data_IF_932768321981
#
_entry.id   IF_932768321981
#
_cell.length_a   1.000
_cell.length_b   1.000
_cell.length_c   1.000
_cell.angle_alpha   90.00
_cell.angle_beta   90.00
_cell.angle_gamma   90.00
#
_symmetry.space_group_name_H-M   'P 1'
#
loop_
_entity.id
_entity.type
_entity.pdbx_description
1 polymer ?
#
# COMPACT_ATOMS: atom_id res chain seq x y z
N UNK A 1 27.70 63.05 37.66
CA UNK A 1 26.39 62.41 36.69
C UNK A 1 26.52 61.34 36.50
N UNK A 2 25.44 60.38 36.77
CA UNK A 2 25.64 58.70 36.49
C UNK A 2 24.72 57.94 35.63
N UNK A 3 24.73 57.78 34.61
CA UNK A 3 23.63 56.96 33.55
C UNK A 3 23.51 56.00 33.84
N UNK A 4 22.28 55.42 34.34
CA UNK A 4 21.44 54.54 34.69
C UNK A 4 21.78 53.31 33.35
N UNK A 5 22.35 52.48 32.72
CA UNK A 5 21.44 52.34 31.69
C UNK A 5 20.50 50.98 32.30
N UNK A 6 19.28 51.34 32.05
CA UNK A 6 18.70 50.17 32.03
C UNK A 6 18.50 48.67 30.66
N UNK A 7 19.71 47.70 30.90
CA UNK A 7 19.01 46.90 30.25
C UNK A 7 17.63 46.47 29.92
N UNK A 8 17.10 45.95 29.05
CA UNK A 8 15.71 45.24 28.98
C UNK A 8 15.83 44.23 28.35
N UNK A 9 15.90 43.00 29.55
CA UNK A 9 16.00 41.94 28.87
C UNK A 9 14.71 40.94 28.24
N UNK A 10 14.77 41.44 26.85
CA UNK A 10 13.46 40.27 26.70
C UNK A 10 13.70 38.97 26.30
N UNK A 11 13.10 38.12 27.27
CA UNK A 11 12.96 37.18 26.91
C UNK A 11 11.76 36.56 25.74
N UNK A 12 12.77 36.63 24.76
CA UNK A 12 11.80 35.60 23.84
C UNK A 12 11.43 34.10 24.44
N UNK A 13 10.45 34.01 24.71
CA UNK A 13 9.88 32.46 24.89
C UNK A 13 9.58 31.97 23.47
N UNK A 14 10.20 31.19 22.83
CA UNK A 14 10.29 30.57 21.72
C UNK A 14 9.08 29.37 21.82
N UNK A 15 8.50 29.49 22.24
CA UNK A 15 7.05 28.14 22.15
C UNK A 15 7.71 27.06 21.47
N UNK A 16 8.12 26.12 21.29
CA UNK A 16 8.61 25.13 20.65
C UNK A 16 6.82 24.34 20.93
N UNK A 17 5.87 24.47 19.81
CA UNK A 17 4.82 24.03 19.33
C UNK A 17 5.18 22.79 19.22
N UNK A 18 5.56 21.72 19.75
CA UNK A 18 5.90 20.37 19.66
C UNK A 18 4.14 20.00 18.94
N UNK A 19 3.92 19.89 17.93
CA UNK A 19 3.26 19.36 17.12
C UNK A 19 3.06 17.84 17.15
N UNK A 20 2.40 17.40 18.09
CA UNK A 20 1.94 16.09 18.58
C UNK A 20 1.18 15.56 17.22
N UNK A 21 1.59 15.14 16.36
CA UNK A 21 0.90 14.65 15.20
C UNK A 21 0.42 13.34 16.12
N UNK A 22 -0.67 13.16 15.50
CA UNK A 22 -1.35 11.83 15.84
C UNK A 22 -0.54 10.62 15.45
N UNK A 23 -0.36 9.22 16.32
CA UNK A 23 0.16 8.32 15.90
C UNK A 23 -0.06 7.91 14.70
N UNK A 24 -1.14 7.49 14.32
CA UNK A 24 -2.20 7.35 12.76
C UNK A 24 -1.11 8.01 11.77
N UNK A 25 -1.13 9.60 11.82
CA UNK A 25 -1.07 10.05 10.59
C UNK A 25 0.93 9.92 10.82
N UNK A 26 2.01 9.34 11.38
CA UNK A 26 2.98 9.34 11.62
C UNK A 26 3.15 8.03 10.83
N UNK A 27 2.85 6.48 11.48
CA UNK A 27 2.26 5.14 10.19
C UNK A 27 2.18 5.65 9.14
N UNK A 28 0.84 6.10 8.81
CA UNK A 28 0.85 6.74 7.16
C UNK A 28 1.73 7.31 6.68
N UNK A 29 2.51 8.38 7.60
CA UNK A 29 3.69 8.77 6.67
C UNK A 29 4.62 8.06 6.51
N UNK A 30 5.30 6.96 7.37
CA UNK A 30 6.50 6.47 7.10
C UNK A 30 6.11 5.35 5.90
N UNK A 31 4.25 4.68 6.10
CA UNK A 31 3.89 3.96 5.06
C UNK A 31 3.92 4.39 3.49
N UNK A 32 3.95 5.84 3.05
CA UNK A 32 4.08 6.27 1.96
C UNK A 32 5.71 6.54 1.64
N UNK A 33 6.03 6.86 2.57
CA UNK A 33 7.50 7.10 2.38
C UNK A 33 8.32 5.50 1.60
N UNK A 34 7.67 4.71 2.39
CA UNK A 34 8.25 3.61 1.88
C UNK A 34 7.83 3.33 0.75
N UNK A 35 6.77 3.67 0.00
CA UNK A 35 5.82 3.11 -0.91
C UNK A 35 7.00 3.62 -1.99
N UNK A 36 7.16 5.19 -1.78
CA UNK A 36 8.20 5.70 -2.83
C UNK A 36 9.71 5.32 -2.79
N UNK A 37 10.13 4.88 -2.00
CA UNK A 37 11.46 4.35 -1.69
C UNK A 37 11.36 3.48 -2.61
N UNK A 38 10.32 2.20 -2.43
CA UNK A 38 10.61 1.02 -2.95
C UNK A 38 9.89 1.03 -4.59
N UNK A 39 9.80 2.35 -4.75
CA UNK A 39 9.70 2.35 -6.63
C UNK A 39 8.09 2.33 -6.36
N UNK A 40 7.08 2.52 -5.67
CA UNK A 40 5.34 1.79 -5.99
C UNK A 40 5.01 2.84 -6.41
N UNK A 41 5.25 4.57 -5.85
CA UNK A 41 4.76 5.10 -5.94
C UNK A 41 5.59 6.43 -6.87
N UNK A 42 5.78 7.17 -7.58
CA UNK A 42 6.01 8.47 -8.12
C UNK A 42 6.14 9.72 -6.93
N UNK A 43 6.84 10.59 -7.07
CA UNK A 43 6.67 11.66 -6.13
C UNK A 43 5.51 12.31 -6.45
N UNK A 44 4.67 12.52 -7.41
CA UNK A 44 3.75 13.10 -7.58
C UNK A 44 2.90 12.45 -7.08
N UNK A 45 2.77 10.85 -7.42
CA UNK A 45 1.88 10.11 -7.16
C UNK A 45 1.38 9.83 -5.34
N UNK A 46 2.49 10.14 -5.04
CA UNK A 46 2.82 10.79 -3.66
C UNK A 46 2.27 11.97 -2.95
N UNK A 47 1.78 12.66 -4.18
CA UNK A 47 0.69 14.13 -3.39
C UNK A 47 -0.40 13.94 -3.95
N UNK A 48 -0.97 12.71 -4.40
CA UNK A 48 -2.70 12.24 -4.64
C UNK A 48 -2.75 11.24 -3.76
N UNK A 49 -2.35 11.09 -2.24
CA UNK A 49 -2.97 9.87 -1.71
C UNK A 49 -4.46 9.59 -1.49
N UNK A 50 -5.36 10.63 -1.68
CA UNK A 50 -6.29 10.16 -1.33
C UNK A 50 -7.54 9.88 -2.75
N UNK A 51 -6.61 9.55 -3.60
CA UNK A 51 -7.28 8.96 -4.87
C UNK A 51 -7.60 7.60 -4.54
N UNK A 52 -8.93 7.41 -5.58
CA UNK A 52 -8.91 5.60 -5.32
C UNK A 52 -7.81 4.71 -5.89
N UNK A 53 -7.39 3.54 -5.04
CA UNK A 53 -6.41 2.48 -5.50
C UNK A 53 -7.30 1.76 -6.67
N UNK A 54 -6.11 1.86 -7.43
CA UNK A 54 -6.78 1.22 -8.89
C UNK A 54 -5.90 -0.50 -8.79
N UNK A 55 -6.42 -1.55 -9.50
CA UNK A 55 -5.81 -2.64 -9.29
C UNK A 55 -4.41 -3.03 -9.96
N UNK A 56 -4.10 -1.74 -11.34
CA UNK A 56 -3.23 -1.95 -11.64
C UNK A 56 -2.11 -0.90 -10.49
N UNK A 57 -2.28 0.10 -10.01
CA UNK A 57 -1.19 0.54 -9.16
C UNK A 57 -1.34 -0.59 -7.70
N UNK A 58 -2.49 -1.56 -7.56
CA UNK A 58 -2.20 -2.73 -6.30
C UNK A 58 -1.42 -3.83 -7.00
N UNK A 59 -1.19 -4.33 -7.89
CA UNK A 59 -0.19 -4.99 -8.94
C UNK A 59 1.48 -4.20 -8.55
N UNK A 60 1.78 -3.00 -9.35
CA UNK A 60 2.30 -2.44 -8.79
C UNK A 60 3.07 -2.13 -7.06
N UNK A 61 1.95 -2.31 -6.15
CA UNK A 61 2.07 -2.15 -5.27
C UNK A 61 2.74 -3.49 -4.20
N UNK A 62 2.29 -5.19 -4.56
CA UNK A 62 2.70 -5.95 -4.60
C UNK A 62 3.79 -6.23 -4.49
N UNK A 63 4.53 -5.85 -5.84
CA UNK A 63 5.69 -6.39 -6.74
C UNK A 63 6.65 -5.57 -5.88
N UNK A 64 6.25 -3.89 -5.46
CA UNK A 64 7.22 -3.50 -4.83
C UNK A 64 7.68 -3.93 -3.32
N UNK A 65 6.53 -4.08 -3.13
CA UNK A 65 7.23 -5.12 -1.57
C UNK A 65 7.14 -6.90 -1.36
N UNK A 66 7.22 -7.10 -2.63
CA UNK A 66 7.80 -8.73 -2.49
C UNK A 66 9.46 -8.36 -2.92
N UNK A 67 9.93 -10.18 -2.86
CA UNK A 67 11.17 -10.13 -3.05
C UNK A 67 11.46 -10.49 -4.77
N UNK A 68 10.13 -9.73 -5.48
CA UNK A 68 10.36 -9.78 -7.29
C UNK A 68 10.31 -8.34 -7.28
N UNK A 69 10.70 -6.94 -6.09
CA UNK A 69 10.69 -5.88 -6.80
C UNK A 69 11.81 -5.55 -7.91
N UNK A 70 12.94 -5.86 -7.49
CA UNK A 70 13.68 -5.66 -8.97
C UNK A 70 13.75 -7.05 -10.28
N UNK A 71 12.85 -7.58 -10.53
CA UNK A 71 12.26 -8.37 -11.53
C UNK A 71 11.13 -7.49 -12.46
N UNK A 72 10.33 -6.45 -12.33
CA UNK A 72 9.81 -5.85 -12.59
C UNK A 72 10.28 -4.35 -13.69
N UNK A 73 11.47 -4.35 -13.47
CA UNK A 73 11.95 -3.28 -14.14
C UNK A 73 13.38 -3.93 -15.60
N UNK A 74 13.55 -5.36 -15.32
CA UNK A 74 14.43 -6.14 -15.94
C UNK A 74 13.17 -6.83 -17.32
N UNK A 75 11.96 -6.80 -17.45
CA UNK A 75 11.45 -7.21 -17.52
C UNK A 75 11.24 -6.70 -19.38
N UNK A 76 11.64 -6.92 -20.53
CA UNK A 76 11.56 -6.50 -21.51
C UNK A 76 9.61 -6.43 -22.53
N UNK A 77 9.62 -5.95 -23.07
CA UNK A 77 8.29 -5.45 -24.14
C UNK A 77 7.32 -6.89 -23.60
N UNK A 78 6.37 -6.74 -23.51
CA UNK A 78 5.73 -8.08 -22.69
C UNK A 78 4.63 -8.46 -23.76
N UNK A 79 4.50 -9.48 -24.48
CA UNK A 79 2.87 -9.60 -25.41
C UNK A 79 2.16 -9.53 -24.64
N UNK A 80 0.72 -8.74 -24.99
CA UNK A 80 -0.56 -8.68 -24.15
C UNK A 80 -1.10 -9.91 -23.32
N UNK A 81 -0.92 -9.80 -22.20
CA UNK A 81 -1.13 -10.58 -21.34
C UNK A 81 -3.07 -10.83 -20.79
N UNK A 82 -3.76 -9.62 -21.28
CA UNK A 82 -5.22 -9.58 -21.02
C UNK A 82 -5.67 -8.64 -21.88
N UNK A 83 -6.99 -8.92 -22.30
CA UNK A 83 -7.11 -7.79 -23.51
C UNK A 83 -7.75 -6.48 -23.48
N UNK A 84 -7.43 -6.14 -22.34
CA UNK A 84 -7.28 -4.37 -21.85
C UNK A 84 -5.76 -3.88 -21.26
N UNK A 85 -4.46 -5.30 -21.10
CA UNK A 85 -3.71 -4.74 -20.80
C UNK A 85 -2.80 -4.71 -21.93
N UNK A 86 -2.40 -3.67 -22.58
CA UNK A 86 -1.20 -3.10 -23.55
C UNK A 86 0.46 -3.26 -22.69
N UNK A 87 1.21 -4.32 -23.48
CA UNK A 87 2.41 -4.42 -23.16
C UNK A 87 3.00 -3.21 -23.09
N UNK A 88 2.34 -2.54 -23.50
CA UNK A 88 3.35 -0.68 -23.17
C UNK A 88 2.87 -0.33 -22.29
N UNK A 89 1.46 -0.97 -21.49
CA UNK A 89 1.09 -0.26 -20.17
C UNK A 89 2.09 0.09 -18.87
N UNK A 90 2.55 0.83 -18.30
CA UNK A 90 3.22 1.28 -17.00
C UNK A 90 3.06 -0.09 -16.18
N UNK A 91 1.80 -0.63 -16.37
CA UNK A 91 1.23 -1.33 -15.26
C UNK A 91 1.72 -3.21 -15.40
N UNK A 92 2.13 -3.46 -17.00
CA UNK A 92 1.84 -4.43 -17.81
C UNK A 92 3.13 -5.39 -16.81
N UNK A 93 4.38 -4.74 -16.48
CA UNK A 93 5.73 -5.94 -15.99
C UNK A 93 4.69 -6.21 -14.46
N UNK A 94 3.99 -5.57 -13.92
CA UNK A 94 3.70 -5.62 -12.32
C UNK A 94 2.46 -6.34 -12.47
N UNK A 95 1.79 -6.82 -13.20
CA UNK A 95 0.08 -7.25 -13.47
C UNK A 95 0.88 -8.89 -13.83
N UNK A 96 1.80 -8.58 -14.51
CA UNK A 96 2.53 -10.16 -14.90
C UNK A 96 2.75 -10.84 -14.15
N UNK A 97 3.60 -10.60 -12.89
CA UNK A 97 4.44 -10.76 -11.95
C UNK A 97 2.93 -10.86 -11.03
N UNK A 98 2.33 -9.92 -10.21
CA UNK A 98 1.30 -10.17 -9.48
C UNK A 98 0.37 -11.35 -10.14
N UNK A 99 -0.14 -11.81 -11.12
CA UNK A 99 -0.77 -13.06 -12.05
C UNK A 99 0.18 -14.36 -11.73
N UNK A 100 1.27 -14.21 -12.01
CA UNK A 100 2.22 -15.77 -11.67
C UNK A 100 2.33 -16.09 -10.42
N UNK A 101 2.13 -15.00 -9.19
CA UNK A 101 2.75 -15.49 -7.92
C UNK A 101 1.37 -15.68 -7.76
N UNK A 102 0.00 -15.47 -8.42
CA UNK A 102 -1.10 -15.86 -7.88
C UNK A 102 -1.45 -14.70 -6.81
N UNK A 103 -1.01 -14.02 -6.71
CA UNK A 103 -1.38 -12.70 -5.63
C UNK A 103 -3.11 -11.89 -6.35
N UNK A 104 -2.65 -11.89 -7.44
CA UNK A 104 -4.11 -11.13 -8.47
C UNK A 104 -4.64 -12.62 -9.56
N UNK A 105 -5.81 -12.73 -9.95
CA UNK A 105 -6.42 -13.09 -10.79
C UNK A 105 -6.94 -12.05 -12.14
N UNK A 106 -7.11 -12.73 -13.26
CA UNK A 106 -7.86 -11.59 -14.47
C UNK A 106 -9.26 -12.44 -13.83
N UNK A 107 -10.36 -11.51 -15.11
CA UNK A 107 -11.87 -11.82 -15.26
C UNK A 107 -12.20 -13.19 -16.42
N UNK A 108 -12.60 -13.49 -16.12
CA UNK A 108 -13.19 -14.35 -16.81
C UNK A 108 -14.13 -14.39 -18.93
N UNK A 109 -13.81 -12.98 -18.75
CA UNK A 109 -13.57 -12.22 -19.93
C UNK A 109 -12.55 -12.10 -20.79
N UNK A 110 -11.37 -12.30 -20.11
CA UNK A 110 -10.11 -12.31 -20.41
C UNK A 110 -9.77 -10.86 -20.10
N UNK A 111 -10.59 -9.90 -19.55
CA UNK A 111 -10.07 -8.51 -18.91
C UNK A 111 -9.25 -8.85 -17.35
N UNK A 112 -8.20 -7.72 -17.42
CA UNK A 112 -7.63 -7.61 -15.92
C UNK A 112 -7.94 -6.37 -14.86
N UNK A 113 -8.43 -5.47 -16.28
CA UNK A 113 -9.31 -4.12 -15.31
C UNK A 113 -8.22 -3.63 -14.75
N UNK A 114 -7.08 -2.72 -15.57
CA UNK A 114 -5.86 -2.24 -14.52
C UNK A 114 -6.41 -0.87 -13.96
N UNK A 115 -7.04 0.04 -14.29
CA UNK A 115 -7.98 1.15 -13.82
C UNK A 115 -9.39 0.87 -13.36
N UNK A 116 -10.01 -0.63 -12.77
CA UNK A 116 -11.31 -0.54 -11.67
C UNK A 116 -10.38 -0.35 -10.37
N UNK A 117 -11.24 0.71 -9.51
CA UNK A 117 -11.10 0.62 -8.36
C UNK A 117 -10.64 -0.83 -6.90
N UNK A 118 -10.06 -0.54 -6.42
CA UNK A 118 -9.85 -2.10 -5.34
C UNK A 118 -10.64 -1.55 -4.34
N UNK A 119 -11.71 -2.51 -3.66
CA UNK A 119 -12.12 -2.70 -2.60
C UNK A 119 -11.14 -3.46 -1.37
N UNK A 120 -11.43 -3.18 -0.29
CA UNK A 120 -10.79 -3.41 0.92
C UNK A 120 -10.66 -5.19 1.15
N UNK A 121 -11.36 -5.81 0.48
CA UNK A 121 -11.60 -7.40 0.65
C UNK A 121 -10.63 -7.28 -0.38
N UNK A 122 -10.19 -6.75 -1.15
CA UNK A 122 -9.85 -7.12 -2.49
C UNK A 122 -8.43 -6.82 -2.38
N UNK A 123 -8.33 -5.87 -1.68
CA UNK A 123 -6.57 -5.56 -1.18
C UNK A 123 -6.12 -6.41 -0.40
N UNK A 124 -6.93 -7.03 0.82
CA UNK A 124 -6.22 -7.80 1.81
C UNK A 124 -6.45 -9.40 1.18
N UNK A 125 -7.63 -10.00 0.32
CA UNK A 125 -7.07 -10.89 -0.33
C UNK A 125 -5.88 -11.42 -1.06
N UNK A 126 -5.37 -10.04 -1.76
CA UNK A 126 -3.91 -9.50 -2.79
C UNK A 126 -2.78 -10.63 -1.32
N UNK A 127 -2.95 -9.31 -0.54
CA UNK A 127 -2.55 -8.96 0.78
C UNK A 127 -1.73 -10.48 1.46
N UNK A 128 -2.78 -11.04 1.85
CA UNK A 128 -2.68 -12.29 2.36
C UNK A 128 -2.02 -13.45 1.29
N UNK A 129 -2.22 -13.71 0.05
CA UNK A 129 -1.78 -14.37 -1.25
C UNK A 129 -0.27 -14.33 -1.34
N UNK A 130 0.11 -12.86 -0.89
CA UNK A 130 1.64 -12.13 -1.20
C UNK A 130 2.08 -12.59 0.32
N UNK A 131 1.83 -12.76 1.52
CA UNK A 131 2.37 -14.01 2.73
C UNK A 131 1.85 -14.66 2.37
N UNK A 132 1.44 -15.98 1.62
CA UNK A 132 1.64 -17.46 1.62
C UNK A 132 0.15 -17.52 1.89
N UNK A 133 -0.77 -16.79 2.42
CA UNK A 133 -2.04 -18.11 2.75
C UNK A 133 -2.64 -17.91 1.53
N UNK A 134 -3.47 -19.54 1.94
CA UNK A 134 -3.72 -20.11 0.94
C UNK A 134 -5.52 -19.53 1.34
N UNK A 135 -6.41 -18.33 0.49
CA UNK A 135 -7.15 -17.93 0.99
C UNK A 135 -8.50 -18.68 0.42
N UNK A 136 -8.50 -19.67 -0.13
CA UNK A 136 -9.32 -20.65 0.00
C UNK A 136 -9.69 -21.01 0.92
N UNK A 137 -8.92 -21.72 1.59
CA UNK A 137 -9.20 -22.27 2.86
C UNK A 137 -9.15 -21.97 4.37
N UNK A 138 -9.75 -20.52 4.01
CA UNK A 138 -9.78 -19.78 5.18
C UNK A 138 -11.19 -19.91 5.69
N UNK A 139 -11.70 -20.15 7.38
CA UNK A 139 -12.71 -20.85 7.94
C UNK A 139 -13.53 -19.20 7.66
N UNK A 140 -14.77 -19.80 6.95
CA UNK A 140 -15.98 -18.45 6.69
C UNK A 140 -15.58 -18.35 4.89
N UNK A 141 -16.73 -17.46 4.82
CA UNK A 141 -16.76 -17.14 3.35
C UNK A 141 -16.16 -16.05 3.03
N UNK A 142 -16.06 -15.72 1.39
CA UNK A 142 -15.66 -13.96 0.85
C UNK A 142 -16.39 -13.41 1.39
N UNK A 143 -16.44 -11.78 1.63
CA UNK A 143 -15.32 -11.37 2.15
C UNK A 143 -14.88 -11.57 3.93
N UNK A 144 -15.39 -12.10 4.21
CA UNK A 144 -15.35 -12.18 5.81
C UNK A 144 -14.43 -12.76 6.16
N UNK A 145 -14.03 -13.90 5.59
CA UNK A 145 -12.80 -14.98 6.10
C UNK A 145 -11.46 -13.76 5.86
N UNK A 146 -11.55 -13.47 4.81
CA UNK A 146 -10.26 -12.57 4.66
C UNK A 146 -9.65 -11.71 5.52
N UNK A 147 -11.31 -10.66 5.72
CA UNK A 147 -10.57 -9.36 6.43
C UNK A 147 -10.96 -9.70 7.65
N UNK A 148 -11.27 -10.97 8.39
CA UNK A 148 -11.10 -11.41 9.91
C UNK A 148 -9.43 -11.65 9.79
N UNK A 149 -9.06 -12.92 8.96
CA UNK A 149 -8.03 -13.21 8.81
C UNK A 149 -7.05 -11.76 8.80
N UNK A 150 -6.91 -10.87 7.59
CA UNK A 150 -5.99 -9.91 8.05
C UNK A 150 -6.16 -9.04 9.21
N UNK A 151 -7.62 -8.94 9.46
CA UNK A 151 -7.31 -8.50 10.81
C UNK A 151 -6.37 -8.85 12.03
N UNK A 152 -6.57 -10.42 11.83
CA UNK A 152 -5.96 -11.00 12.97
C UNK A 152 -4.53 -11.12 13.14
N UNK A 153 -3.96 -10.85 11.53
CA UNK A 153 -2.80 -11.00 11.44
C UNK A 153 -2.23 -9.38 11.39
N UNK A 154 -2.36 -8.49 11.68
CA UNK A 154 -2.09 -7.03 11.52
C UNK A 154 -1.82 -6.42 10.33
N UNK A 155 -2.35 -6.95 9.34
CA UNK A 155 -2.73 -5.56 8.07
C UNK A 155 -3.26 -4.81 7.89
N UNK A 156 -4.44 -5.02 8.97
CA UNK A 156 -5.70 -3.86 8.46
C UNK A 156 -5.45 -3.03 9.82
N UNK A 157 -3.88 -2.87 10.79
CA UNK A 157 -4.06 -1.56 11.47
C UNK A 157 -3.56 -0.84 10.79
N UNK A 158 -4.43 0.28 11.39
CA UNK A 158 -4.74 1.38 10.98
C UNK A 158 -5.22 2.24 9.57
N UNK A 159 -5.99 1.22 9.33
CA UNK A 159 -7.19 1.10 8.10
C UNK A 159 -8.49 1.51 8.90
N UNK A 160 -8.87 2.16 8.40
CA UNK A 160 -10.30 2.85 8.77
C UNK A 160 -11.95 2.71 7.61
N UNK A 161 -10.74 1.51 6.76
CA UNK A 161 -12.01 1.26 5.45
C UNK A 161 -12.54 0.06 5.75
N UNK A 162 -13.81 0.01 5.62
CA UNK A 162 -15.01 -0.97 5.99
C UNK A 162 -15.15 -2.17 4.81
N UNK A 163 -15.92 -3.52 4.72
CA UNK A 163 -16.23 -4.13 3.85
C UNK A 163 -16.87 -3.21 2.62
N UNK A 164 -16.60 -3.13 1.47
CA UNK A 164 -16.99 -2.99 0.33
C UNK A 164 -16.97 -1.57 -0.04
N UNK A 165 -15.70 -0.67 0.62
CA UNK A 165 -15.46 0.13 0.36
C UNK A 165 -14.07 0.65 -0.57
N UNK A 166 -14.13 0.98 -0.84
CA UNK A 166 -12.63 1.71 -2.13
C UNK A 166 -11.70 2.03 -1.30
N UNK A 167 -9.95 1.31 -1.68
CA UNK A 167 -9.24 1.80 -0.92
C UNK A 167 -8.65 3.09 -1.86
N UNK A 168 -7.98 3.61 -1.34
CA UNK A 168 -7.04 5.38 -1.42
C UNK A 168 -5.71 4.58 -1.68
N UNK A 169 -4.75 5.02 -2.37
CA UNK A 169 -3.49 5.07 -2.64
C UNK A 169 -2.92 4.84 -1.23
N UNK A 170 -2.89 5.86 -0.01
CA UNK A 170 -2.63 6.02 1.34
C UNK A 170 -3.11 4.61 1.74
N UNK A 171 -3.96 4.02 1.55
CA UNK A 171 -4.49 2.69 2.76
C UNK A 171 -3.88 1.76 1.74
N UNK A 172 -3.86 1.55 0.34
CA UNK A 172 -2.82 0.59 0.01
C UNK A 172 -1.50 0.38 0.14
N UNK A 173 -0.73 1.78 0.16
CA UNK A 173 0.68 1.74 1.25
C UNK A 173 0.62 1.14 2.79
N UNK A 174 -0.21 1.75 3.12
CA UNK A 174 -0.40 0.83 4.48
C UNK A 174 -1.06 -0.13 5.16
N UNK A 175 -1.62 -0.98 4.11
CA UNK A 175 -1.97 -2.56 3.99
C UNK A 175 -0.32 -3.08 3.75
N UNK A 176 0.34 -2.80 2.65
CA UNK A 176 1.77 -3.26 2.83
C UNK A 176 2.59 -3.18 3.06
N UNK A 177 2.85 -1.69 3.95
CA UNK A 177 3.74 -1.63 4.86
C UNK A 177 3.75 -2.24 5.87
N UNK A 178 2.25 -3.13 6.47
CA UNK A 178 2.27 -3.88 7.53
C UNK A 178 2.00 -5.36 7.66
N UNK A 179 2.32 -5.20 5.90
CA UNK A 179 2.73 -6.79 5.54
C UNK A 179 3.79 -7.48 5.82
N UNK A 180 5.27 -6.00 6.06
CA UNK A 180 6.67 -6.07 6.32
C UNK A 180 6.94 -7.02 7.64
N UNK A 181 5.83 -6.52 8.89
CA UNK A 181 6.23 -7.13 9.66
C UNK A 181 4.82 -7.95 10.42
N UNK A 182 4.25 -8.43 9.06
CA UNK A 182 2.84 -9.57 9.70
C UNK A 182 3.39 -10.81 9.57
N UNK A 183 3.01 -11.99 10.09
CA UNK A 183 3.28 -13.25 10.01
C UNK A 183 2.52 -13.68 8.93
N UNK A 184 4.07 -14.70 8.34
CA UNK A 184 3.39 -15.50 6.59
C UNK A 184 2.85 -16.66 7.36
N UNK A 185 2.26 -17.42 6.31
CA UNK A 185 1.34 -18.72 6.42
C UNK A 185 2.25 -19.62 6.61
N UNK A 186 3.80 -19.77 7.00
CA UNK A 186 4.67 -20.54 7.47
C UNK A 186 4.95 -20.12 8.62
N UNK A 187 4.53 -18.74 9.08
CA UNK A 187 4.91 -18.33 11.12
C UNK A 187 6.26 -17.82 10.79
N UNK A 188 7.57 -17.35 9.44
CA UNK A 188 7.97 -16.42 9.49
C UNK A 188 7.89 -15.00 9.46
N UNK A 189 8.23 -14.37 10.06
CA UNK A 189 8.28 -12.58 9.76
C UNK A 189 9.31 -12.16 8.59
#
# INVERSE_FOLDING_TARGET
>A
MKKRFLALLLSVCIGVSMLVLPASAAGSNTAVQTAVTLGAFSTEEAAGLSTPLTRGQLAKLLVAFSAYHDNANTQGSIGTLYTDVNGSSAYAPYIRIAVQQGWMSGYTDGSFRPDQTVTLEEACTAALTLLGYDVTTLTGGFPAAQLNKANAIGLRANLSRTQGQAMTMEDGAILLYNALTANTASGSV
#
